data_IF_303543916395
#
_entry.id   IF_303543916395
#
_cell.length_a   1.000
_cell.length_b   1.000
_cell.length_c   1.000
_cell.angle_alpha   90.00
_cell.angle_beta   90.00
_cell.angle_gamma   90.00
#
_symmetry.space_group_name_H-M   'P 1'
#
loop_
_entity.id
_entity.type
_entity.pdbx_description
1 polymer ?
#
# COMPACT_ATOMS: atom_id res chain seq x y z
N UNK A 1 14.51 -31.73 -54.65
CA UNK A 1 14.53 -30.14 -54.04
C UNK A 1 12.50 -30.14 -53.41
N UNK A 2 11.47 -30.94 -53.75
CA UNK A 2 10.34 -30.16 -52.96
C UNK A 2 10.37 -30.48 -51.56
N UNK A 3 11.16 -31.39 -51.19
CA UNK A 3 10.82 -31.85 -49.78
C UNK A 3 11.51 -30.51 -49.07
N UNK A 4 12.20 -30.14 -48.84
CA UNK A 4 13.14 -28.66 -47.97
C UNK A 4 11.72 -27.47 -48.01
N UNK A 5 10.93 -27.33 -49.47
CA UNK A 5 10.10 -26.47 -48.99
C UNK A 5 9.26 -26.80 -48.43
N UNK A 6 8.68 -27.86 -48.46
CA UNK A 6 7.56 -28.50 -47.35
C UNK A 6 7.80 -28.36 -46.01
N UNK A 7 8.79 -28.61 -45.68
CA UNK A 7 9.65 -28.73 -43.94
C UNK A 7 9.77 -27.20 -44.10
N UNK A 8 10.42 -26.03 -44.70
CA UNK A 8 9.91 -24.94 -44.65
C UNK A 8 9.00 -24.10 -44.05
N UNK A 9 7.84 -24.66 -44.96
CA UNK A 9 6.21 -24.05 -44.90
C UNK A 9 5.37 -24.89 -43.54
N UNK A 10 5.90 -26.26 -43.20
CA UNK A 10 5.12 -26.55 -41.85
C UNK A 10 6.08 -25.94 -40.85
N UNK A 11 7.59 -25.57 -40.50
CA UNK A 11 7.97 -24.67 -39.96
C UNK A 11 7.63 -23.40 -39.42
N UNK A 12 7.50 -22.50 -40.71
CA UNK A 12 6.72 -21.56 -40.74
C UNK A 12 5.89 -21.11 -40.13
N UNK A 13 4.96 -22.24 -40.85
CA UNK A 13 3.26 -22.39 -40.52
C UNK A 13 3.09 -22.30 -38.56
N UNK A 14 3.98 -23.35 -38.06
CA UNK A 14 3.95 -23.76 -37.01
C UNK A 14 4.97 -22.60 -35.90
N UNK A 15 6.20 -21.85 -36.40
CA UNK A 15 6.75 -21.00 -35.90
C UNK A 15 5.57 -19.68 -35.71
N UNK A 16 5.09 -19.48 -37.08
CA UNK A 16 3.87 -18.24 -36.48
C UNK A 16 3.01 -18.34 -35.79
N UNK A 17 2.63 -19.79 -35.93
CA UNK A 17 1.20 -20.11 -34.72
C UNK A 17 1.52 -19.56 -33.44
N UNK A 18 2.64 -19.96 -32.60
CA UNK A 18 3.21 -19.09 -31.28
C UNK A 18 4.33 -18.61 -30.75
N UNK A 19 4.67 -17.23 -31.69
CA UNK A 19 5.60 -16.25 -31.64
C UNK A 19 6.20 -16.00 -30.54
N UNK A 20 5.43 -16.80 -29.59
CA UNK A 20 5.80 -16.08 -28.14
C UNK A 20 6.67 -17.14 -27.34
N UNK A 21 6.78 -18.25 -27.82
CA UNK A 21 7.59 -19.43 -27.55
C UNK A 21 8.93 -19.09 -27.76
N UNK A 22 9.33 -18.72 -28.62
CA UNK A 22 10.62 -18.28 -28.96
C UNK A 22 11.19 -17.37 -27.84
N UNK A 23 10.31 -15.46 -28.12
CA UNK A 23 10.10 -14.88 -27.01
C UNK A 23 10.52 -15.26 -25.35
N UNK A 24 9.62 -16.33 -25.26
CA UNK A 24 9.83 -17.07 -23.92
C UNK A 24 11.06 -17.87 -23.57
N UNK A 25 11.01 -18.55 -24.27
CA UNK A 25 12.97 -18.99 -24.82
C UNK A 25 13.99 -18.26 -24.31
N UNK A 26 14.02 -16.94 -25.28
CA UNK A 26 15.31 -15.83 -25.24
C UNK A 26 14.74 -15.08 -23.56
N UNK A 27 13.52 -14.84 -23.20
CA UNK A 27 14.22 -13.96 -21.78
C UNK A 27 13.69 -15.12 -20.79
N UNK A 28 13.69 -16.41 -20.89
CA UNK A 28 13.70 -17.36 -19.76
C UNK A 28 14.65 -16.75 -18.51
N UNK A 29 15.62 -16.80 -18.66
CA UNK A 29 16.38 -16.08 -17.67
C UNK A 29 16.37 -14.17 -17.11
N UNK A 30 16.26 -13.87 -17.82
CA UNK A 30 15.62 -11.80 -17.71
C UNK A 30 14.29 -12.41 -16.59
N UNK A 31 13.57 -13.33 -17.07
CA UNK A 31 11.83 -13.19 -15.83
C UNK A 31 12.31 -14.05 -14.80
N UNK A 32 13.21 -15.10 -14.94
CA UNK A 32 13.82 -15.79 -14.06
C UNK A 32 14.33 -14.53 -12.38
N UNK A 33 14.64 -13.70 -13.02
CA UNK A 33 14.85 -12.63 -12.08
C UNK A 33 14.54 -11.74 -11.22
N UNK A 34 12.81 -12.17 -11.65
CA UNK A 34 11.95 -11.13 -10.33
C UNK A 34 10.92 -10.06 -11.68
N UNK A 35 10.23 -9.92 -11.43
CA UNK A 35 9.47 -8.64 -12.01
C UNK A 35 10.21 -7.26 -12.31
N UNK A 36 10.84 -6.64 -11.17
CA UNK A 36 11.29 -5.13 -11.07
C UNK A 36 12.66 -5.08 -11.53
N UNK A 37 13.46 -6.06 -12.03
CA UNK A 37 14.95 -5.79 -11.75
C UNK A 37 15.30 -6.84 -10.35
N UNK A 38 16.53 -6.85 -10.31
CA UNK A 38 17.80 -7.32 -9.38
C UNK A 38 18.52 -7.00 -8.79
N UNK A 39 19.06 -7.35 -7.67
CA UNK A 39 19.82 -6.91 -6.74
C UNK A 39 21.68 -7.60 -7.01
N UNK A 40 22.32 -6.44 -7.49
CA UNK A 40 23.58 -6.97 -8.09
C UNK A 40 24.43 -6.23 -7.83
N UNK A 41 25.48 -6.76 -7.23
CA UNK A 41 26.61 -5.63 -6.63
C UNK A 41 26.69 -4.85 -6.13
N UNK A 42 25.71 -4.70 -5.10
CA UNK A 42 25.07 -3.38 -4.47
C UNK A 42 24.24 -2.26 -4.95
N UNK A 43 24.38 -2.45 -6.09
CA UNK A 43 23.12 -1.69 -7.15
C UNK A 43 21.76 -2.71 -7.79
N UNK A 44 20.72 -1.99 -7.58
CA UNK A 44 19.73 -2.08 -8.59
C UNK A 44 19.65 -2.36 -9.90
N UNK A 45 19.50 -3.20 -10.45
CA UNK A 45 19.79 -3.48 -12.32
C UNK A 45 18.64 -3.84 -12.75
N UNK A 46 18.29 -2.94 -13.83
CA UNK A 46 16.78 -2.90 -14.31
C UNK A 46 16.79 -4.59 -15.30
N UNK A 47 15.65 -5.06 -15.43
CA UNK A 47 15.97 -6.08 -16.37
C UNK A 47 15.93 -5.69 -17.88
N UNK A 48 16.56 -6.61 -18.49
CA UNK A 48 16.79 -6.80 -19.98
C UNK A 48 15.41 -6.72 -21.00
N UNK A 49 14.49 -6.81 -20.36
CA UNK A 49 13.07 -6.70 -20.72
C UNK A 49 12.29 -5.51 -20.37
N UNK A 50 12.20 -4.82 -21.15
CA UNK A 50 10.73 -3.71 -21.26
C UNK A 50 9.43 -4.45 -20.13
N UNK A 51 8.88 -3.57 -19.49
CA UNK A 51 7.45 -3.88 -18.18
C UNK A 51 6.70 -3.51 -19.60
N UNK A 52 6.87 -3.06 -20.74
CA UNK A 52 5.85 -3.66 -21.76
C UNK A 52 5.38 -4.78 -22.49
N UNK A 53 7.02 -5.12 -23.06
CA UNK A 53 7.34 -6.23 -23.39
C UNK A 53 7.24 -7.38 -22.72
N UNK A 54 6.97 -7.67 -21.18
CA UNK A 54 6.47 -8.58 -20.68
C UNK A 54 5.23 -8.75 -20.63
N UNK A 55 5.01 -7.43 -20.41
CA UNK A 55 3.14 -7.79 -20.24
C UNK A 55 2.37 -8.16 -21.49
N UNK A 56 2.65 -8.01 -22.33
CA UNK A 56 2.67 -8.39 -24.57
C UNK A 56 2.93 -9.69 -24.35
N UNK A 57 3.98 -10.38 -23.35
CA UNK A 57 4.42 -11.73 -23.92
C UNK A 57 3.43 -12.85 -22.49
N UNK A 58 3.59 -11.79 -21.40
CA UNK A 58 2.50 -12.65 -20.58
C UNK A 58 1.09 -12.76 -20.98
N UNK A 59 0.51 -11.73 -21.64
CA UNK A 59 -0.63 -11.71 -22.49
C UNK A 59 -0.82 -12.85 -23.22
N UNK A 60 0.21 -12.87 -24.25
CA UNK A 60 0.29 -13.76 -25.56
C UNK A 60 -0.09 -15.47 -24.38
N UNK A 61 0.80 -15.59 -23.74
CA UNK A 61 0.78 -16.98 -22.99
C UNK A 61 -0.48 -17.20 -22.18
N UNK A 62 -1.19 -16.79 -21.44
CA UNK A 62 -2.34 -16.84 -20.87
C UNK A 62 -3.38 -16.81 -22.02
N UNK A 63 -3.15 -16.46 -23.50
CA UNK A 63 -4.21 -16.25 -23.79
C UNK A 63 -4.25 -17.58 -24.62
N UNK A 64 -3.05 -18.46 -24.69
CA UNK A 64 -2.92 -19.82 -25.47
C UNK A 64 -3.57 -20.55 -24.02
N UNK A 65 -3.55 -20.56 -22.86
CA UNK A 65 -3.98 -21.64 -21.80
C UNK A 65 -3.00 -22.41 -21.32
N UNK A 66 -1.81 -21.11 -21.55
CA UNK A 66 -0.57 -22.10 -20.02
C UNK A 66 -0.35 -20.96 -19.19
N UNK A 67 0.48 -21.49 -18.14
CA UNK A 67 0.67 -20.95 -17.25
C UNK A 67 1.95 -19.65 -17.31
N UNK A 68 1.84 -19.01 -16.46
CA UNK A 68 2.66 -18.35 -16.28
C UNK A 68 3.48 -17.82 -14.97
N UNK A 69 4.78 -18.60 -14.30
CA UNK A 69 4.92 -18.64 -13.11
C UNK A 69 6.18 -17.53 -12.94
N UNK A 70 6.52 -16.60 -13.67
CA UNK A 70 7.56 -15.76 -13.55
C UNK A 70 6.97 -14.38 -12.50
N UNK A 71 5.55 -14.33 -12.60
CA UNK A 71 5.20 -13.33 -11.52
C UNK A 71 4.79 -13.71 -9.91
N UNK A 72 5.41 -13.18 -8.93
CA UNK A 72 4.19 -13.37 -7.78
C UNK A 72 3.07 -12.82 -7.74
N UNK A 73 2.08 -13.68 -7.07
CA UNK A 73 0.81 -12.92 -6.71
C UNK A 73 0.87 -11.59 -5.93
N UNK A 74 -0.24 -10.98 -6.17
CA UNK A 74 -0.51 -9.56 -6.13
C UNK A 74 -0.93 -9.82 -4.84
N UNK A 75 -0.48 -9.08 -3.59
CA UNK A 75 -0.85 -8.65 -2.53
C UNK A 75 -2.01 -8.25 -2.17
N UNK A 76 -2.39 -8.25 -0.92
CA UNK A 76 -3.95 -7.77 -0.86
C UNK A 76 -3.63 -6.52 -0.36
N UNK A 77 -4.71 -5.21 -1.02
CA UNK A 77 -4.34 -3.93 -0.20
C UNK A 77 -5.30 -3.84 0.90
N UNK A 78 -4.52 -2.98 1.72
CA UNK A 78 -4.43 -2.35 3.33
C UNK A 78 -5.70 -1.86 3.35
N UNK A 79 -6.75 -1.78 3.65
CA UNK A 79 -7.66 -1.05 3.76
C UNK A 79 -8.16 -0.60 5.29
N UNK A 80 -7.41 0.63 5.54
CA UNK A 80 -7.90 1.58 6.45
C UNK A 80 -7.87 2.91 6.29
N UNK A 81 -9.54 3.25 7.33
CA UNK A 81 -9.81 4.57 7.14
C UNK A 81 -8.67 5.55 8.62
N UNK A 82 -8.14 6.50 8.49
CA UNK A 82 -7.52 7.22 8.86
C UNK A 82 -8.06 8.05 10.13
N UNK A 83 -9.46 8.66 9.53
CA UNK A 83 -10.04 9.39 10.43
C UNK A 83 -9.64 10.81 10.18
N UNK A 84 -10.50 12.08 10.38
CA UNK A 84 -9.81 13.47 10.24
C UNK A 84 -9.37 13.66 11.86
N UNK A 85 -8.32 14.52 11.76
CA UNK A 85 -7.60 15.09 13.43
C UNK A 85 -8.93 15.74 13.87
N UNK A 86 -9.76 16.68 12.76
CA UNK A 86 -10.31 17.61 14.16
C UNK A 86 -11.56 16.43 14.83
N UNK A 87 -12.17 15.77 13.95
CA UNK A 87 -13.20 14.73 14.61
C UNK A 87 -12.42 14.06 16.42
N UNK A 88 -11.40 13.42 15.98
CA UNK A 88 -11.03 12.87 16.86
C UNK A 88 -10.59 13.72 18.12
N UNK A 89 -10.16 14.82 18.09
CA UNK A 89 -10.11 15.91 18.85
C UNK A 89 -11.29 16.69 19.52
N UNK A 90 -12.38 16.81 18.41
CA UNK A 90 -13.75 17.13 19.04
C UNK A 90 -14.34 16.00 20.01
N UNK A 91 -14.37 14.97 19.56
CA UNK A 91 -14.73 13.98 20.62
C UNK A 91 -14.57 14.16 22.12
N UNK A 92 -12.81 13.68 21.90
CA UNK A 92 -12.01 13.89 22.83
C UNK A 92 -12.06 15.06 24.06
N UNK A 93 -12.19 16.52 23.42
CA UNK A 93 -13.29 17.62 24.11
C UNK A 93 -14.51 17.20 24.36
N UNK A 94 -15.47 16.97 24.00
CA UNK A 94 -16.93 16.96 24.30
C UNK A 94 -16.79 15.82 25.79
N UNK A 95 -16.18 14.42 25.65
CA UNK A 95 -15.70 13.86 26.54
C UNK A 95 -15.23 14.66 27.94
N UNK A 96 -14.10 15.49 27.92
CA UNK A 96 -13.40 16.40 29.03
C UNK A 96 -14.35 17.33 29.52
N UNK A 97 -15.08 18.03 28.66
CA UNK A 97 -16.25 18.59 28.93
C UNK A 97 -17.19 17.76 29.90
N UNK A 98 -17.70 17.10 29.59
CA UNK A 98 -18.58 15.88 30.12
C UNK A 98 -18.04 16.05 31.98
N UNK A 99 -16.72 15.20 31.72
CA UNK A 99 -15.84 15.66 32.76
C UNK A 99 -15.77 16.42 34.09
N UNK A 100 -15.49 17.71 33.32
CA UNK A 100 -15.23 19.02 33.92
C UNK A 100 -16.45 19.22 34.79
N UNK A 101 -17.51 19.09 33.77
CA UNK A 101 -19.04 19.54 34.53
C UNK A 101 -19.43 18.35 35.85
N UNK A 102 -19.21 17.02 35.67
CA UNK A 102 -19.40 16.49 36.50
C UNK A 102 -18.72 17.15 38.32
N UNK A 103 -17.35 17.63 37.98
CA UNK A 103 -16.65 18.16 39.14
C UNK A 103 -16.91 19.75 39.36
N UNK A 104 -18.01 20.21 38.26
CA UNK A 104 -18.20 21.67 38.44
C UNK A 104 -19.01 22.18 40.17
N UNK A 105 -19.97 21.47 40.40
CA UNK A 105 -20.54 21.66 41.96
C UNK A 105 -19.06 21.85 43.00
N UNK A 106 -18.26 20.54 43.13
CA UNK A 106 -17.51 20.99 43.88
C UNK A 106 -16.37 22.05 43.75
N UNK A 107 -15.87 22.33 42.59
CA UNK A 107 -15.48 23.37 42.68
C UNK A 107 -15.89 25.07 42.64
N UNK A 108 -16.93 24.81 42.52
CA UNK A 108 -18.07 25.76 43.20
C UNK A 108 -17.88 26.16 44.75
N UNK A 109 -18.18 25.10 45.39
CA UNK A 109 -17.64 25.15 46.56
C UNK A 109 -16.43 25.78 47.24
N UNK A 110 -15.05 24.79 46.41
CA UNK A 110 -13.82 25.59 46.89
C UNK A 110 -13.65 27.03 46.58
N UNK A 111 -14.67 27.65 45.52
CA UNK A 111 -14.26 28.64 45.32
C UNK A 111 -14.59 29.61 46.15
N UNK A 112 -16.26 29.39 46.46
CA UNK A 112 -16.72 29.90 47.56
C UNK A 112 -16.08 29.96 49.51
N UNK A 113 -16.11 28.84 49.17
CA UNK A 113 -14.78 28.72 50.33
C UNK A 113 -13.70 29.57 50.73
N UNK A 114 -12.75 29.66 49.22
CA UNK A 114 -11.37 30.61 49.32
C UNK A 114 -11.93 32.15 49.06
N UNK A 115 -12.73 32.68 48.72
CA UNK A 115 -13.73 33.84 48.76
C UNK A 115 -14.09 34.19 50.41
N UNK A 116 -14.52 32.89 50.39
CA UNK A 116 -15.24 33.60 51.57
C UNK A 116 -14.16 34.01 52.99
N UNK A 117 -13.11 32.88 53.12
CA UNK A 117 -12.04 32.57 54.01
C UNK A 117 -10.73 34.18 53.56
N UNK A 118 -11.09 34.79 52.60
CA UNK A 118 -10.03 36.24 52.34
C UNK A 118 -11.26 36.73 53.03
N UNK A 119 -12.52 37.04 52.73
CA UNK A 119 -13.06 38.22 53.48
C UNK A 119 -13.28 37.78 54.95
N UNK A 120 -13.07 36.86 55.54
CA UNK A 120 -12.57 36.69 57.11
C UNK A 120 -11.30 37.39 57.39
N UNK A 121 -10.47 36.92 56.35
CA UNK A 121 -8.97 37.46 56.86
C UNK A 121 -8.83 39.06 56.62
N UNK A 122 -9.33 39.64 56.09
CA UNK A 122 -9.44 41.51 55.64
C UNK A 122 -10.07 41.69 56.76
N UNK A 123 -11.21 40.93 57.40
CA UNK A 123 -12.01 41.76 58.37
C UNK A 123 -11.49 41.53 59.06
N UNK A 124 -10.44 40.21 60.01
CA UNK A 124 -9.58 40.21 60.70
C UNK A 124 -8.65 41.04 61.02
N UNK A 125 -8.04 42.04 60.15
CA UNK A 125 -6.92 42.81 59.40
C UNK A 125 -7.51 44.10 60.13
N UNK A 126 -8.42 44.48 59.87
CA UNK A 126 -9.31 45.70 60.61
C UNK A 126 -9.81 46.19 61.68
N UNK A 127 -9.98 44.86 62.70
CA UNK A 127 -9.52 45.14 63.65
C UNK A 127 -8.55 45.28 65.03
#
# INVERSE_FOLDING_TARGET
MAGKAASSVAKAAGEYQYPWREKLTKYKDELAKGVWGYWELGAWKPLGISARRRARLRKEVLLAGEDWPYDPERKEMKTRRKGHKCDKIAAEKRENTARLMEKMPDMLLDYKKRRWEKKMKEEDKGK
#
